data_IF_333159062489
#
_entry.id   IF_333159062489
#
_cell.length_a   1.000
_cell.length_b   1.000
_cell.length_c   1.000
_cell.angle_alpha   90.00
_cell.angle_beta   90.00
_cell.angle_gamma   90.00
#
_symmetry.space_group_name_H-M   'P 1'
#
loop_
_entity.id
_entity.type
_entity.pdbx_description
1 polymer ?
#
# COMPACT_ATOMS: atom_id res chain seq x y z
N UNK A 1 20.47 11.41 -8.53
CA UNK A 1 21.11 10.07 -9.35
C UNK A 1 22.82 10.90 -9.71
N UNK A 2 22.44 12.48 -9.60
CA UNK A 2 23.73 13.18 -9.76
C UNK A 2 24.95 12.57 -9.03
N UNK A 3 24.89 12.35 -7.80
CA UNK A 3 25.58 11.96 -6.57
C UNK A 3 26.18 10.32 -7.17
N UNK A 4 25.32 9.49 -7.47
CA UNK A 4 25.66 8.09 -7.82
C UNK A 4 27.10 8.41 -9.23
N UNK A 5 26.37 9.57 -10.53
CA UNK A 5 26.92 9.50 -11.32
C UNK A 5 28.28 10.27 -11.89
N UNK A 6 28.23 11.38 -11.08
CA UNK A 6 29.25 12.11 -11.33
C UNK A 6 30.49 12.35 -9.40
N UNK A 7 29.55 11.63 -8.63
CA UNK A 7 30.56 11.68 -7.34
C UNK A 7 30.76 10.24 -6.92
N UNK A 8 30.65 9.06 -7.66
CA UNK A 8 30.82 8.06 -7.91
C UNK A 8 30.34 7.07 -6.85
N UNK A 9 29.71 7.48 -5.50
CA UNK A 9 28.36 7.80 -4.29
C UNK A 9 27.74 6.25 -4.86
N UNK A 10 27.84 5.01 -3.65
CA UNK A 10 26.94 3.76 -4.53
C UNK A 10 25.21 4.25 -3.95
N UNK A 11 24.31 3.84 -5.17
CA UNK A 11 22.81 3.76 -4.55
C UNK A 11 22.39 3.53 -3.24
N UNK A 12 21.86 3.76 -2.63
CA UNK A 12 20.91 3.07 -1.30
C UNK A 12 20.51 1.61 -1.83
N UNK A 13 20.38 0.36 -0.96
CA UNK A 13 20.74 -0.86 -0.96
C UNK A 13 19.03 -1.29 -1.65
N UNK A 14 18.97 -1.92 -2.80
CA UNK A 14 17.05 -2.18 -2.91
C UNK A 14 16.96 -3.27 -1.50
N UNK A 15 15.41 -2.66 -1.66
CA UNK A 15 14.63 -3.29 -1.00
C UNK A 15 13.22 -3.78 -1.69
N UNK A 16 13.13 -4.87 -1.12
CA UNK A 16 11.91 -5.98 -1.71
C UNK A 16 11.89 -7.02 -0.49
N UNK A 17 10.73 -7.65 -0.76
CA UNK A 17 10.31 -8.97 0.14
C UNK A 17 11.40 -10.35 -0.15
N UNK A 18 11.64 -10.99 0.39
CA UNK A 18 12.44 -12.09 0.49
C UNK A 18 11.95 -12.99 1.09
N UNK A 19 12.25 -14.29 0.63
CA UNK A 19 11.93 -16.24 1.12
C UNK A 19 12.65 -15.52 2.69
N UNK A 20 14.26 -15.65 2.78
CA UNK A 20 14.63 -15.36 3.52
C UNK A 20 14.12 -14.40 4.85
N UNK A 21 13.67 -12.92 4.45
CA UNK A 21 13.12 -12.34 5.61
C UNK A 21 12.22 -12.67 5.74
N UNK A 22 10.97 -13.68 5.99
CA UNK A 22 9.82 -14.30 5.90
C UNK A 22 8.43 -13.34 5.03
N UNK A 23 8.96 -12.56 4.83
CA UNK A 23 7.98 -11.00 3.92
C UNK A 23 7.79 -11.85 2.86
N UNK A 24 8.52 -12.84 1.79
CA UNK A 24 7.89 -12.75 0.73
C UNK A 24 7.31 -14.00 1.11
N UNK A 25 5.52 -13.84 0.63
CA UNK A 25 4.72 -14.99 1.29
C UNK A 25 4.28 -16.07 -0.04
N UNK A 26 3.52 -16.62 0.56
CA UNK A 26 2.77 -17.71 -0.58
C UNK A 26 1.38 -16.62 -0.55
N UNK A 27 0.98 -16.29 -1.47
CA UNK A 27 -0.82 -15.29 -1.86
C UNK A 27 -1.62 -15.71 -0.47
N UNK A 28 -1.94 -17.13 -0.68
CA UNK A 28 -3.08 -18.00 0.63
C UNK A 28 -2.09 -17.87 1.44
N UNK A 29 -1.46 -17.24 2.20
CA UNK A 29 -1.36 -17.44 3.56
C UNK A 29 -1.60 -15.76 3.92
N UNK A 30 -2.20 -14.54 2.90
CA UNK A 30 -1.88 -13.21 3.22
C UNK A 30 -3.19 -13.10 4.26
N UNK A 31 -3.06 -12.50 5.16
CA UNK A 31 -4.02 -12.31 6.36
C UNK A 31 -4.40 -10.81 5.94
N UNK A 32 -5.18 -10.83 4.62
CA UNK A 32 -5.74 -9.32 4.72
C UNK A 32 -7.02 -8.78 5.39
N UNK A 33 -7.16 -7.93 6.06
CA UNK A 33 -8.37 -7.19 6.47
C UNK A 33 -9.94 -7.54 5.73
N UNK A 34 -10.93 -8.47 6.56
CA UNK A 34 -12.06 -7.97 6.03
C UNK A 34 -12.81 -6.69 5.81
N UNK A 35 -12.16 -6.18 4.66
CA UNK A 35 -12.76 -4.73 4.36
C UNK A 35 -14.35 -5.45 3.70
N UNK A 36 -15.56 -4.39 3.73
CA UNK A 36 -16.26 -5.02 2.80
C UNK A 36 -16.03 -3.81 1.78
N UNK A 37 -16.91 -4.86 0.72
CA UNK A 37 -16.78 -4.09 -1.33
C UNK A 37 -15.31 -3.99 -1.33
N UNK A 38 -13.82 -4.43 -0.59
CA UNK A 38 -12.86 -4.38 -1.02
C UNK A 38 -12.43 -6.10 -1.81
N UNK A 39 -12.37 -6.10 -2.68
CA UNK A 39 -11.89 -7.41 -3.30
C UNK A 39 -10.88 -8.05 -3.19
N UNK A 40 -9.79 -9.04 -3.09
CA UNK A 40 -8.44 -9.53 -3.43
C UNK A 40 -8.76 -10.66 -4.27
N UNK A 41 -7.44 -10.48 -5.54
CA UNK A 41 -6.78 -11.25 -6.46
C UNK A 41 -6.12 -13.13 -5.96
N UNK A 42 -7.30 -13.63 -4.82
CA UNK A 42 -6.93 -15.20 -4.62
C UNK A 42 -7.03 -16.12 -5.51
N UNK A 43 -7.27 -15.75 -7.03
CA UNK A 43 -7.18 -16.21 -8.01
C UNK A 43 -6.10 -15.99 -9.26
N UNK A 44 -5.79 -15.00 -9.05
CA UNK A 44 -4.82 -14.86 -9.98
C UNK A 44 -3.52 -15.58 -10.17
N UNK A 45 -3.17 -16.68 -11.13
CA UNK A 45 -1.86 -17.59 -11.28
C UNK A 45 -0.83 -16.40 -11.35
N UNK A 46 0.60 -16.98 -10.76
CA UNK A 46 1.97 -16.09 -11.05
C UNK A 46 1.99 -16.39 -12.09
N UNK A 47 1.49 -16.96 -13.30
CA UNK A 47 2.19 -17.09 -14.59
C UNK A 47 2.48 -17.89 -14.84
N UNK A 48 3.52 -18.60 -15.91
CA UNK A 48 3.18 -19.91 -16.31
C UNK A 48 4.47 -19.81 -17.32
N UNK A 49 5.88 -20.84 -17.10
CA UNK A 49 6.80 -21.02 -17.55
C UNK A 49 6.48 -21.77 -19.44
N UNK A 50 6.77 -20.79 -20.53
CA UNK A 50 6.61 -21.04 -21.65
C UNK A 50 7.75 -22.17 -21.95
N UNK A 51 9.17 -22.14 -21.07
CA UNK A 51 10.17 -22.53 -21.85
C UNK A 51 10.30 -24.31 -21.59
N UNK A 52 9.35 -24.62 -20.90
CA UNK A 52 9.28 -26.01 -20.53
C UNK A 52 8.46 -26.79 -21.79
N UNK A 53 8.27 -27.98 -21.68
CA UNK A 53 7.65 -29.01 -22.53
C UNK A 53 6.11 -29.19 -21.20
N UNK A 54 5.24 -29.61 -22.63
CA UNK A 54 3.50 -29.71 -22.32
C UNK A 54 2.74 -28.44 -22.52
N UNK A 55 1.65 -28.52 -21.83
CA UNK A 55 0.62 -27.00 -21.87
C UNK A 55 1.25 -25.94 -21.23
N UNK A 56 0.87 -24.89 -21.36
CA UNK A 56 1.34 -24.03 -20.58
C UNK A 56 0.80 -24.16 -19.26
N UNK A 57 0.06 -24.76 -18.51
CA UNK A 57 -0.68 -24.72 -17.40
C UNK A 57 0.43 -25.95 -17.02
N UNK A 58 0.56 -26.82 -17.53
CA UNK A 58 1.46 -27.62 -16.74
C UNK A 58 2.22 -27.04 -15.98
N UNK A 59 3.09 -25.93 -16.19
CA UNK A 59 3.75 -25.31 -15.36
C UNK A 59 3.46 -23.94 -14.95
N UNK A 60 2.98 -24.07 -13.74
CA UNK A 60 2.76 -22.80 -13.25
C UNK A 60 3.94 -22.31 -12.01
N UNK A 61 3.74 -20.64 -12.17
CA UNK A 61 4.81 -20.29 -11.61
C UNK A 61 4.57 -19.64 -9.98
N UNK A 62 5.02 -19.87 -9.06
CA UNK A 62 4.66 -19.88 -7.60
C UNK A 62 4.34 -18.64 -7.75
N UNK A 63 2.79 -18.15 -7.15
CA UNK A 63 2.59 -16.67 -6.61
C UNK A 63 3.04 -15.93 -5.43
N UNK A 64 3.73 -15.58 -5.41
CA UNK A 64 4.52 -15.35 -3.92
C UNK A 64 3.89 -13.17 -4.06
N UNK A 65 3.97 -12.85 -2.57
CA UNK A 65 3.76 -11.06 -2.56
C UNK A 65 4.15 -11.02 -1.25
N UNK A 66 4.01 -9.67 -1.12
CA UNK A 66 4.75 -8.93 0.18
C UNK A 66 3.70 -9.26 0.92
N UNK A 67 3.99 -9.69 2.45
CA UNK A 67 3.19 -9.91 3.26
C UNK A 67 2.24 -8.28 3.89
N UNK A 68 1.42 -8.48 4.93
CA UNK A 68 1.15 -6.61 4.87
C UNK A 68 0.99 -7.06 6.44
N UNK A 69 0.50 -5.92 7.09
CA UNK A 69 0.22 -5.05 8.26
C UNK A 69 -1.55 -5.50 8.51
N UNK A 70 -2.14 -5.11 9.54
CA UNK A 70 -3.58 -5.55 10.06
C UNK A 70 -4.54 -4.59 9.07
N UNK A 71 -3.94 -3.58 8.82
CA UNK A 71 -4.56 -2.73 7.71
C UNK A 71 -4.16 -2.99 5.73
N UNK A 72 -3.21 -4.02 6.07
CA UNK A 72 -3.55 -4.63 4.30
C UNK A 72 -2.58 -3.68 3.67
N UNK A 73 -1.57 -2.64 4.39
CA UNK A 73 -0.51 -1.95 3.66
C UNK A 73 0.38 -3.24 3.58
N UNK A 74 1.83 -2.95 3.05
CA UNK A 74 3.10 -4.10 3.07
C UNK A 74 3.73 -3.59 4.07
N UNK A 75 4.45 -4.26 5.03
CA UNK A 75 5.58 -4.40 6.11
C UNK A 75 6.82 -4.50 5.25
N UNK A 76 6.93 -5.14 4.32
CA UNK A 76 8.47 -5.06 3.33
C UNK A 76 8.64 -4.56 2.27
N UNK A 77 9.92 -4.62 1.55
CA UNK A 77 10.20 -3.72 0.41
C UNK A 77 10.41 -2.39 0.93
N UNK A 78 10.06 -1.42 -0.29
CA UNK A 78 10.58 0.26 -0.06
C UNK A 78 8.65 0.71 0.53
N UNK A 79 8.90 0.67 2.28
CA UNK A 79 7.88 1.51 2.47
C UNK A 79 7.71 2.73 2.20
N UNK A 80 6.39 3.26 1.64
CA UNK A 80 6.96 4.91 1.55
C UNK A 80 5.96 5.25 3.31
N UNK A 81 6.61 6.95 3.01
CA UNK A 81 5.95 7.45 4.79
C UNK A 81 4.62 7.26 4.52
N UNK A 82 3.74 6.93 3.45
CA UNK A 82 2.49 6.79 3.38
C UNK A 82 1.42 5.70 3.37
N UNK A 83 2.73 4.34 3.60
CA UNK A 83 2.27 3.52 3.92
C UNK A 83 2.88 3.21 5.32
N UNK A 84 3.87 3.80 6.20
CA UNK A 84 4.66 3.70 7.30
C UNK A 84 3.32 4.76 8.36
N UNK A 85 2.83 5.98 7.95
CA UNK A 85 1.96 6.14 8.25
C UNK A 85 0.70 6.52 7.45
N UNK A 86 0.00 5.14 7.50
CA UNK A 86 -1.26 5.19 6.29
C UNK A 86 -2.81 6.16 6.84
N UNK A 87 -3.28 6.67 6.14
CA UNK A 87 -4.86 7.19 6.15
C UNK A 87 -5.73 6.49 5.21
N UNK A 88 -5.18 4.92 4.52
CA UNK A 88 -6.09 3.81 4.39
C UNK A 88 -4.85 2.89 3.65
N UNK A 89 -6.21 1.73 3.01
CA UNK A 89 -4.97 1.00 2.42
C UNK A 89 -4.59 1.03 1.30
N UNK A 90 -3.94 0.78 0.71
CA UNK A 90 -3.32 0.82 -0.84
C UNK A 90 -2.98 0.06 -0.92
N UNK A 91 -3.45 -0.38 -2.38
CA UNK A 91 -3.30 -1.62 -2.79
C UNK A 91 -2.96 -1.51 -4.41
N UNK A 92 -1.62 -2.68 -5.01
CA UNK A 92 -1.44 -2.43 -6.52
C UNK A 92 -2.32 -3.01 -7.00
N UNK A 93 -3.33 -3.18 -6.96
CA UNK A 93 -4.87 -3.62 -7.84
C UNK A 93 -5.98 -2.73 -7.33
N UNK A 94 -7.08 -3.15 -8.67
CA UNK A 94 -8.29 -2.38 -8.85
C UNK A 94 -8.53 -2.99 -9.26
N UNK A 95 -10.58 -3.65 -8.89
CA UNK A 95 -11.57 -4.21 -9.18
C UNK A 95 -12.32 -3.63 -10.01
N UNK A 96 -12.64 -4.23 -11.18
CA UNK A 96 -13.59 -3.69 -12.06
C UNK A 96 -14.95 -3.21 -10.96
N UNK A 97 -15.81 -1.47 -11.02
CA UNK A 97 -17.36 -1.96 -10.91
C UNK A 97 -18.35 -2.63 -11.67
N UNK A 98 -18.99 -3.05 -10.48
CA UNK A 98 -20.41 -3.67 -10.56
C UNK A 98 -21.14 -3.22 -11.92
N UNK A 99 -21.41 -1.78 -12.11
CA UNK A 99 -21.31 -1.13 -13.32
C UNK A 99 -20.91 -1.44 -14.68
N UNK A 100 -19.45 -1.58 -14.34
CA UNK A 100 -19.06 -1.38 -15.64
C UNK A 100 -18.44 -3.05 -16.23
N UNK A 101 -19.20 -4.34 -15.28
CA UNK A 101 -19.15 -5.34 -15.62
C UNK A 101 -18.05 -6.22 -15.24
N UNK A 102 -18.06 -7.48 -15.11
CA UNK A 102 -16.69 -8.23 -14.69
C UNK A 102 -16.42 -7.83 -13.22
N UNK A 103 -17.34 -7.66 -12.09
CA UNK A 103 -16.43 -7.12 -11.14
C UNK A 103 -15.45 -8.29 -10.50
N UNK A 104 -15.33 -9.43 -10.80
CA UNK A 104 -14.37 -10.27 -10.47
C UNK A 104 -12.72 -9.76 -11.16
N UNK A 105 -12.85 -8.94 -12.20
CA UNK A 105 -11.69 -9.18 -13.06
C UNK A 105 -10.51 -7.77 -12.73
N UNK A 106 -9.60 -7.89 -12.50
CA UNK A 106 -8.92 -6.56 -12.08
C UNK A 106 -8.38 -5.79 -13.63
N UNK A 107 -8.96 -4.42 -13.24
CA UNK A 107 -8.12 -3.58 -13.60
C UNK A 107 -7.00 -3.30 -13.99
N UNK A 108 -6.57 -3.44 -15.29
CA UNK A 108 -4.92 -3.88 -15.61
C UNK A 108 -4.25 -1.91 -15.32
N UNK A 109 -2.94 -1.85 -14.23
CA UNK A 109 -2.46 -1.67 -14.37
C UNK A 109 -3.21 -0.51 -13.38
N UNK A 110 -4.45 -0.65 -13.08
CA UNK A 110 -4.75 0.73 -11.95
C UNK A 110 -4.80 -0.08 -10.49
N UNK A 111 -4.02 0.41 -9.27
CA UNK A 111 -4.03 0.01 -8.31
C UNK A 111 -5.77 0.87 -7.09
N UNK A 112 -5.81 0.61 -6.32
CA UNK A 112 -7.15 1.22 -4.97
C UNK A 112 -6.07 2.10 -3.96
N UNK A 113 -6.90 3.02 -3.57
CA UNK A 113 -6.77 3.49 -1.83
C UNK A 113 -7.99 3.02 -1.43
N UNK A 114 -8.20 3.08 -0.60
CA UNK A 114 -9.57 2.50 0.47
C UNK A 114 -9.40 3.35 1.88
N UNK A 115 -9.75 4.30 1.99
CA UNK A 115 -9.50 5.40 3.05
C UNK A 115 -10.00 4.69 4.47
N UNK A 116 -9.11 5.16 5.02
CA UNK A 116 -9.78 4.85 7.22
C UNK A 116 -11.08 5.25 7.40
N UNK A 117 -11.92 4.80 7.99
CA UNK A 117 -13.00 5.73 8.68
C UNK A 117 -12.21 6.93 9.36
N UNK A 118 -12.76 7.79 9.42
CA UNK A 118 -12.55 9.37 9.81
C UNK A 118 -12.54 9.35 11.55
N UNK A 119 -13.96 8.68 12.31
CA UNK A 119 -14.55 8.19 13.33
C UNK A 119 -14.37 7.16 13.69
N UNK A 120 -14.68 6.73 15.09
CA UNK A 120 -15.16 5.38 15.26
C UNK A 120 -16.17 5.11 14.97
N UNK A 121 -17.29 6.23 15.36
CA UNK A 121 -18.24 6.03 14.91
C UNK A 121 -19.12 6.05 13.28
N UNK A 122 -18.01 6.26 12.25
CA UNK A 122 -17.87 5.74 10.96
C UNK A 122 -17.41 3.76 10.73
N UNK A 123 -16.30 3.93 11.39
CA UNK A 123 -16.29 2.53 11.85
C UNK A 123 -16.68 1.98 12.14
N UNK A 124 -17.32 2.31 12.91
CA UNK A 124 -18.90 0.98 13.59
C UNK A 124 -19.92 0.77 12.83
N UNK A 125 -20.10 2.07 11.86
CA UNK A 125 -21.15 1.86 11.08
C UNK A 125 -20.46 1.05 9.46
N UNK A 126 -19.74 0.90 9.10
CA UNK A 126 -18.95 0.65 7.83
C UNK A 126 -18.46 -0.97 8.44
N UNK A 127 -18.58 -1.20 9.81
CA UNK A 127 -18.22 -2.55 9.90
C UNK A 127 -16.26 -2.90 9.64
N UNK A 128 -15.77 -1.84 9.89
CA UNK A 128 -14.36 -2.06 9.69
C UNK A 128 -13.85 -1.84 10.28
N UNK A 129 -12.70 -3.65 10.31
CA UNK A 129 -12.19 -4.05 11.25
C UNK A 129 -10.51 -2.74 11.44
N UNK A 130 -10.42 -2.51 10.79
CA UNK A 130 -9.04 -0.82 10.92
C UNK A 130 -9.71 0.10 11.34
N UNK A 131 -8.46 0.07 12.56
CA UNK A 131 -8.97 1.57 13.22
C UNK A 131 -9.11 3.06 12.34
N UNK A 132 -10.16 3.59 13.16
CA UNK A 132 -10.29 5.15 12.35
C UNK A 132 -9.00 5.29 12.89
N UNK A 133 -9.10 6.99 11.88
CA UNK A 133 -8.00 8.23 11.79
C UNK A 133 -7.77 8.82 13.36
N UNK A 134 -9.29 8.59 13.87
CA UNK A 134 -9.30 9.80 15.30
C UNK A 134 -8.89 8.46 16.69
N UNK A 135 -8.91 7.40 16.28
CA UNK A 135 -7.94 6.54 17.17
C UNK A 135 -7.22 6.40 16.68
N UNK A 136 -6.14 6.45 15.60
CA UNK A 136 -4.87 6.52 15.18
C UNK A 136 -3.63 7.47 15.72
N UNK A 137 -4.68 8.70 15.22
CA UNK A 137 -3.79 9.55 15.62
C UNK A 137 -4.69 10.63 16.35
N UNK A 138 -3.76 11.19 17.23
CA UNK A 138 -4.56 12.11 18.51
C UNK A 138 -4.60 13.91 17.49
N UNK A 139 -3.82 14.04 16.41
CA UNK A 139 -4.45 15.36 15.77
C UNK A 139 -3.70 15.35 14.31
N UNK A 140 -4.03 16.29 13.10
CA UNK A 140 -3.36 16.55 12.27
C UNK A 140 -2.28 16.73 11.66
N UNK A 141 -1.52 17.15 13.55
CA UNK A 141 0.01 17.70 13.74
C UNK A 141 0.16 16.16 14.26
N UNK A 142 0.00 15.56 15.04
CA UNK A 142 0.62 14.17 15.32
C UNK A 142 0.30 13.06 14.08
N UNK A 143 0.28 12.95 13.28
CA UNK A 143 0.22 12.44 11.56
C UNK A 143 0.93 13.19 11.14
N UNK A 144 1.39 14.23 10.68
CA UNK A 144 2.10 14.66 10.18
C UNK A 144 3.55 15.00 11.00
N UNK A 145 3.95 14.75 12.28
CA UNK A 145 5.14 14.84 12.75
C UNK A 145 5.36 13.20 12.46
N UNK A 146 4.77 12.43 12.68
CA UNK A 146 5.03 10.73 12.46
C UNK A 146 5.61 10.61 10.73
N UNK A 147 4.77 11.20 9.85
CA UNK A 147 4.90 11.40 8.55
C UNK A 147 6.31 12.14 8.46
N UNK A 148 6.62 13.02 8.76
CA UNK A 148 8.09 14.15 8.62
C UNK A 148 9.02 13.27 9.33
N UNK A 149 9.01 12.40 10.41
CA UNK A 149 9.86 11.26 10.97
C UNK A 149 10.29 10.26 9.93
N UNK A 150 9.56 9.88 9.32
CA UNK A 150 9.61 8.59 8.22
C UNK A 150 10.23 9.28 7.03
N UNK A 151 9.56 10.40 6.69
CA UNK A 151 10.03 10.90 5.57
C UNK A 151 11.33 11.41 5.44
N UNK A 152 12.02 11.91 7.03
CA UNK A 152 13.17 12.39 7.09
C UNK A 152 13.94 10.98 7.39
N UNK A 153 13.71 9.95 7.64
CA UNK A 153 14.62 8.53 7.89
C UNK A 153 14.65 7.92 6.29
N UNK A 154 13.90 8.37 5.61
CA UNK A 154 14.22 7.92 4.34
C UNK A 154 15.40 8.84 3.16
N UNK A 155 15.11 9.96 3.75
CA UNK A 155 16.21 10.97 3.10
C UNK A 155 17.31 10.64 4.04
N UNK A 156 17.82 10.39 5.09
CA UNK A 156 19.04 10.06 6.16
C UNK A 156 19.49 8.85 5.23
N UNK A 157 18.57 7.92 5.04
CA UNK A 157 18.80 6.58 4.30
C UNK A 157 19.54 6.55 2.45
N UNK A 158 19.46 8.12 2.65
CA UNK A 158 19.77 8.36 0.90
C UNK A 158 18.28 8.04 -0.20
N UNK A 159 17.30 7.64 0.31
CA UNK A 159 16.19 7.07 -0.68
C UNK A 159 15.05 8.19 -1.21
N UNK A 160 15.15 9.47 -0.26
CA UNK A 160 14.41 10.62 -0.25
C UNK A 160 15.63 11.37 -0.82
N UNK A 161 15.47 12.95 -1.14
CA UNK A 161 16.33 13.91 -1.12
C UNK A 161 15.58 14.68 -0.08
N UNK A 162 16.84 15.68 0.65
CA UNK A 162 16.61 16.39 1.61
C UNK A 162 15.69 17.39 1.35
N UNK A 163 15.76 17.88 -0.07
CA UNK A 163 15.25 19.06 -0.93
C UNK A 163 13.64 19.06 -1.04
N UNK A 164 13.29 17.31 -1.22
CA UNK A 164 12.12 16.94 -1.88
C UNK A 164 10.85 16.64 -0.39
N UNK A 165 11.78 16.98 0.95
CA UNK A 165 10.91 16.76 2.79
C UNK A 165 9.64 17.92 2.14
N UNK A 166 10.03 19.31 2.34
CA UNK A 166 9.00 19.85 2.31
C UNK A 166 8.27 19.64 1.47
N UNK A 167 8.26 19.29 0.35
CA UNK A 167 7.35 18.98 -0.73
C UNK A 167 6.19 17.51 -0.29
N UNK A 168 7.32 16.80 -0.35
CA UNK A 168 6.26 15.33 0.11
C UNK A 168 5.54 15.24 1.63
N UNK A 169 5.75 16.05 2.62
CA UNK A 169 5.21 17.01 3.88
C UNK A 169 3.87 17.41 3.34
N UNK A 170 4.40 18.81 2.68
CA UNK A 170 3.15 19.26 2.28
C UNK A 170 1.89 18.33 1.33
N UNK A 171 2.17 17.39 0.52
CA UNK A 171 1.26 16.65 -0.15
C UNK A 171 0.82 15.95 1.20
N UNK A 172 1.49 15.03 1.78
CA UNK A 172 0.60 14.46 3.15
C UNK A 172 -0.23 15.43 3.65
N UNK A 173 0.25 16.66 4.21
CA UNK A 173 -1.08 17.80 4.64
C UNK A 173 -2.19 18.12 3.72
N UNK A 174 -2.28 17.83 2.37
CA UNK A 174 -3.14 18.08 1.99
C UNK A 174 -4.25 16.79 1.65
N UNK A 175 -3.40 15.33 1.68
CA UNK A 175 -3.89 14.28 1.33
C UNK A 175 -5.14 14.34 2.70
N UNK A 176 -4.36 14.68 4.31
CA UNK A 176 -5.33 14.59 5.29
C UNK A 176 -6.63 15.29 5.05
N UNK A 177 -6.19 16.48 4.81
CA UNK A 177 -7.29 17.59 4.48
C UNK A 177 -8.38 16.82 3.43
N UNK A 178 -7.86 16.49 2.51
CA UNK A 178 -9.30 16.21 1.46
C UNK A 178 -9.27 14.57 2.11
N UNK A 179 -8.88 13.90 2.80
CA UNK A 179 -9.91 12.80 3.46
C UNK A 179 -10.77 13.24 4.52
N UNK A 180 -10.13 14.09 5.15
CA UNK A 180 -11.15 14.61 6.51
C UNK A 180 -12.57 15.55 5.54
N UNK A 181 -12.47 16.17 4.69
CA UNK A 181 -13.12 17.41 4.00
C UNK A 181 -14.72 16.22 3.50
N UNK A 182 -14.05 14.86 2.73
CA UNK A 182 -15.34 14.03 2.41
C UNK A 182 -16.45 13.86 2.55
N UNK A 183 -17.38 13.35 2.28
CA UNK A 183 -18.59 13.12 2.92
C UNK A 183 -18.33 11.33 3.01
N UNK A 184 -18.94 10.87 4.63
CA UNK A 184 -18.70 9.81 4.98
C UNK A 184 -19.21 8.85 3.74
N UNK A 185 -20.04 8.76 3.25
CA UNK A 185 -21.08 8.19 1.92
C UNK A 185 -19.40 7.96 0.65
N UNK A 186 -18.84 9.07 1.02
CA UNK A 186 -18.11 8.84 -0.50
C UNK A 186 -16.15 8.12 -0.21
N UNK A 187 -16.24 8.53 0.81
CA UNK A 187 -15.38 7.33 1.48
C UNK A 187 -15.41 6.00 1.02
N UNK A 188 -16.93 5.89 2.00
CA UNK A 188 -17.39 4.60 2.04
C UNK A 188 -17.07 3.37 1.08
N UNK A 189 -16.28 2.27 0.87
CA UNK A 189 -15.43 1.22 -0.01
C UNK A 189 -17.11 0.38 -0.31
#
# INVERSE_FOLDING_TARGET
>A
MDQWVQDGELPPASRYPTLSAGTLIDRDEIKFPEISGVQWPYHVPGGYRSDLPGQLTDNPLPFLVSDVDDDGNEVDGFVLPELAVPLGTYTGWAFRSERAGAPREILMMAGSYVPFPRTREERREWGDPRLSLEERYDSRTDYLRRFEEQAAALADEGYLLEQDLERVVSGAALHWDWVMEQSSESLRP
#
